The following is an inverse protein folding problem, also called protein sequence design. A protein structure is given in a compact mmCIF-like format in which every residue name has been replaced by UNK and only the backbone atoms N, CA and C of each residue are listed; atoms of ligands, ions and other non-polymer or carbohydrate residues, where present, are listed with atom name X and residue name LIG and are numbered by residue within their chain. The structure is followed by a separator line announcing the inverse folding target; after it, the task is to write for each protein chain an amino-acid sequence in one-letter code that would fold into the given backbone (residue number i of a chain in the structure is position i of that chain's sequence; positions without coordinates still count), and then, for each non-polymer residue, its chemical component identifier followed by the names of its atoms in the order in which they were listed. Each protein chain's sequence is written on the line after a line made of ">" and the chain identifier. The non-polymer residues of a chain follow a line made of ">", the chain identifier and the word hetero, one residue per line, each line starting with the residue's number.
data_IF_655102531199
#
_entry.id   IF_655102531199
#
_cell.length_a   1.000
_cell.length_b   1.000
_cell.length_c   1.000
_cell.angle_alpha   90.00
_cell.angle_beta   90.00
_cell.angle_gamma   90.00
#
_symmetry.space_group_name_H-M   'P 1'
#
loop_
_entity.id
_entity.type
_entity.pdbx_description
1 polymer ?
#
# COMPACT_ATOMS: atom_id res chain seq x y z
N UNK A 1 -12.98 25.81 -2.54
CA UNK A 1 -12.66 24.38 -3.31
C UNK A 1 -12.01 23.59 -2.13
N UNK A 2 -12.39 22.25 -2.33
CA UNK A 2 -12.06 21.24 -1.55
C UNK A 2 -10.46 20.83 -2.35
N UNK A 3 -9.43 21.26 -1.92
CA UNK A 3 -8.34 20.24 -2.02
C UNK A 3 -8.40 19.09 -2.03
N UNK A 4 -8.51 18.37 -3.11
CA UNK A 4 -8.02 16.99 -2.89
C UNK A 4 -6.48 16.81 -2.83
N UNK A 5 -6.27 15.58 -2.40
CA UNK A 5 -5.06 15.29 -1.76
C UNK A 5 -4.80 14.08 -2.41
N UNK A 6 -3.56 13.40 -3.14
CA UNK A 6 -2.82 12.22 -3.26
C UNK A 6 -2.95 11.41 -2.23
N UNK A 7 -3.46 10.19 -2.37
CA UNK A 7 -2.54 9.29 -1.35
C UNK A 7 -2.54 7.81 -2.57
N UNK A 8 -1.38 6.82 -2.07
CA UNK A 8 -0.77 5.91 -2.46
C UNK A 8 -1.04 5.05 -2.00
N UNK A 9 -1.73 3.41 -2.28
CA UNK A 9 -1.26 2.17 -1.75
C UNK A 9 -0.23 1.34 -3.13
N UNK A 10 0.35 0.38 -1.93
CA UNK A 10 1.69 0.06 -2.14
C UNK A 10 2.69 -0.75 -1.17
N UNK A 11 3.81 -1.25 -1.39
CA UNK A 11 4.98 -1.69 -0.59
C UNK A 11 5.58 -0.70 0.17
N UNK A 12 5.36 -0.48 1.64
CA UNK A 12 5.84 0.47 2.16
C UNK A 12 8.02 0.33 1.35
N UNK A 13 8.24 -1.04 1.09
CA UNK A 13 9.61 -1.11 0.41
C UNK A 13 10.03 0.01 -0.65
N UNK A 14 9.14 0.33 -1.46
CA UNK A 14 8.92 1.09 -2.83
C UNK A 14 9.09 2.69 -1.84
N UNK A 15 8.87 3.32 -0.93
CA UNK A 15 9.39 4.34 -0.23
C UNK A 15 10.19 4.66 0.63
N UNK A 16 10.74 3.78 1.52
CA UNK A 16 11.60 3.75 2.68
C UNK A 16 12.96 3.18 1.91
N UNK A 17 14.08 4.43 2.00
CA UNK A 17 15.18 3.74 2.10
C UNK A 17 15.93 2.50 2.87
N UNK A 18 16.59 1.67 2.20
CA UNK A 18 17.14 0.32 3.03
C UNK A 18 17.46 0.36 4.51
N UNK A 19 18.56 1.92 4.61
CA UNK A 19 18.64 2.05 6.17
C UNK A 19 17.58 2.04 7.10
N UNK A 20 16.65 2.64 6.40
CA UNK A 20 15.19 2.46 7.56
C UNK A 20 14.23 1.53 7.20
N UNK A 21 14.38 0.76 6.69
CA UNK A 21 13.86 -0.57 5.85
C UNK A 21 14.39 -1.41 6.94
N UNK A 22 15.51 -1.51 7.14
CA UNK A 22 16.77 -2.16 8.37
C UNK A 22 16.47 -2.03 9.86
N UNK A 23 16.33 -0.59 10.13
CA UNK A 23 15.55 -0.70 11.47
C UNK A 23 14.12 -0.81 11.43
N UNK A 24 13.39 -0.67 10.65
CA UNK A 24 11.97 -1.40 10.80
C UNK A 24 12.20 -2.92 10.91
N UNK A 25 12.71 -3.54 10.43
CA UNK A 25 13.11 -5.01 10.44
C UNK A 25 13.74 -5.60 11.75
N UNK A 26 13.43 -4.52 12.36
CA UNK A 26 14.58 -5.18 13.94
C UNK A 26 13.08 -5.45 14.91
N UNK A 27 11.94 -4.86 14.40
CA UNK A 27 10.53 -5.15 15.28
C UNK A 27 10.19 -6.49 14.47
N UNK A 28 10.73 -7.03 13.62
CA UNK A 28 9.80 -8.58 12.88
C UNK A 28 9.72 -9.49 13.90
N UNK A 29 10.78 -9.67 14.84
CA UNK A 29 10.75 -10.32 15.69
C UNK A 29 10.06 -10.54 16.94
N UNK A 30 9.38 -9.20 17.20
CA UNK A 30 8.41 -8.57 18.52
C UNK A 30 7.77 -8.93 18.67
N UNK A 31 6.60 -8.46 17.12
CA UNK A 31 5.15 -8.83 17.21
C UNK A 31 4.66 -8.17 15.68
N UNK A 32 4.13 -8.88 15.08
CA UNK A 32 3.66 -8.32 14.19
C UNK A 32 2.99 -7.14 13.98
N UNK A 33 2.32 -6.65 15.15
CA UNK A 33 2.25 -5.20 15.48
C UNK A 33 2.76 -4.24 15.15
N UNK A 34 4.12 -4.43 16.22
CA UNK A 34 5.05 -3.90 16.61
C UNK A 34 6.00 -3.43 15.04
N UNK A 35 6.07 -4.52 14.60
CA UNK A 35 7.14 -4.38 12.74
C UNK A 35 5.55 -3.28 12.15
N UNK A 36 4.58 -3.44 11.84
CA UNK A 36 2.96 -2.82 11.53
C UNK A 36 3.60 -1.34 12.07
N UNK A 37 3.59 -0.92 13.63
CA UNK A 37 3.77 0.26 14.10
C UNK A 37 4.82 1.39 13.95
N UNK A 38 5.94 0.22 13.73
CA UNK A 38 7.41 1.16 13.49
C UNK A 38 7.16 1.32 11.83
N UNK A 39 6.77 0.50 10.88
CA UNK A 39 6.77 0.85 9.67
C UNK A 39 5.75 2.22 9.18
N UNK A 40 4.79 2.13 9.50
CA UNK A 40 3.65 3.26 10.17
C UNK A 40 4.47 4.85 10.15
N UNK A 41 5.21 4.42 11.52
CA UNK A 41 5.72 5.38 11.79
C UNK A 41 6.92 6.20 11.57
N UNK A 42 7.87 5.33 10.16
CA UNK A 42 8.99 5.61 9.19
C UNK A 42 7.95 6.57 8.38
N UNK A 43 7.43 5.61 7.90
CA UNK A 43 6.59 6.57 6.69
C UNK A 43 5.71 7.95 6.99
N UNK A 44 5.26 8.19 8.73
CA UNK A 44 4.74 9.13 9.13
C UNK A 44 6.26 10.21 9.36
N UNK A 45 7.03 9.85 9.89
CA UNK A 45 8.25 10.86 10.03
C UNK A 45 8.73 11.31 8.61
N UNK A 46 8.77 10.28 7.59
CA UNK A 46 9.16 10.61 6.12
C UNK A 46 8.49 11.73 5.34
N UNK A 47 6.93 11.21 5.65
CA UNK A 47 5.81 11.94 5.06
C UNK A 47 5.90 13.51 5.65
N UNK A 48 5.38 13.20 6.95
CA UNK A 48 5.15 14.70 7.49
C UNK A 48 3.62 14.23 7.82
N UNK A 49 3.08 13.32 7.72
CA UNK A 49 1.43 13.03 7.46
C UNK A 49 1.68 11.98 8.23
N UNK A 50 -0.01 11.50 8.65
CA UNK A 50 -0.21 10.46 9.05
C UNK A 50 -0.37 9.16 7.78
N UNK A 51 0.59 8.29 8.35
CA UNK A 51 0.70 7.08 7.03
C UNK A 51 0.42 5.42 8.00
N UNK A 52 -0.17 4.65 7.10
CA UNK A 52 -0.93 3.30 7.98
C UNK A 52 0.01 2.39 7.47
N UNK A 53 0.61 1.15 8.18
CA UNK A 53 1.26 -0.15 6.96
C UNK A 53 0.34 -1.19 7.84
N UNK A 54 0.61 -1.94 7.15
CA UNK A 54 -0.03 -3.64 7.97
C UNK A 54 0.60 -4.83 7.10
N UNK A 55 0.82 -5.87 7.76
CA UNK A 55 1.40 -7.18 6.99
C UNK A 55 0.16 -7.79 5.94
N UNK A 56 0.62 -8.19 5.03
CA UNK A 56 -0.91 -8.83 4.02
C UNK A 56 -1.75 -10.22 4.33
N UNK A 57 -0.87 -10.41 5.43
CA UNK A 57 -1.17 -12.15 6.02
C UNK A 57 -0.21 -13.42 5.32
N UNK A 58 -0.20 -13.26 4.05
CA UNK A 58 0.34 -14.07 3.34
C UNK A 58 1.81 -14.20 2.63
N UNK A 59 2.01 -13.02 2.57
CA UNK A 59 3.32 -12.45 2.05
C UNK A 59 3.39 -11.58 0.73
N UNK A 60 3.39 -11.81 -0.63
CA UNK A 60 3.68 -11.59 -1.80
C UNK A 60 2.39 -11.14 -2.51
N UNK A 61 1.85 -9.92 -2.43
CA UNK A 61 0.10 -9.57 -2.51
C UNK A 61 0.18 -8.66 -3.81
N UNK A 62 -0.79 -9.06 -4.93
CA UNK A 62 -1.03 -8.52 -5.85
C UNK A 62 -2.42 -8.13 -5.98
N UNK A 63 -2.45 -6.48 -5.61
CA UNK A 63 -4.31 -6.65 -5.48
C UNK A 63 -4.23 -5.17 -6.35
N UNK A 64 -6.03 -4.83 -6.17
CA UNK A 64 -6.33 -3.87 -7.23
C UNK A 64 -7.25 -3.41 -6.00
N UNK A 65 -7.62 -1.52 -5.85
CA UNK A 65 -8.47 -0.77 -5.07
C UNK A 65 -9.48 -0.76 -5.86
N UNK A 66 -10.59 -0.71 -5.22
CA UNK A 66 -11.98 -0.18 -5.50
C UNK A 66 -12.63 1.05 -4.92
N UNK A 67 -13.16 1.65 -5.34
CA UNK A 67 -13.95 2.90 -5.51
C UNK A 67 -14.10 4.00 -5.83
N UNK A 68 -14.00 5.10 -5.49
CA UNK A 68 -13.95 6.77 -5.69
C UNK A 68 -12.83 7.28 -6.43
N UNK A 69 -12.46 7.95 -7.26
CA UNK A 69 -11.42 8.96 -7.33
C UNK A 69 -10.24 8.64 -7.44
N UNK A 70 -10.14 7.00 -8.47
CA UNK A 70 -9.12 6.07 -8.30
C UNK A 70 -8.11 6.82 -9.80
N UNK A 71 -6.57 7.05 -9.40
CA UNK A 71 -5.50 7.35 -10.49
C UNK A 71 -5.13 6.01 -11.07
N UNK A 72 -4.43 5.56 -10.02
CA UNK A 72 -4.16 3.79 -10.83
C UNK A 72 -4.71 3.06 -9.72
N UNK A 73 -4.70 1.93 -10.12
CA UNK A 73 -5.96 1.02 -9.49
C UNK A 73 -4.83 -0.48 -8.73
N UNK A 74 -4.06 -0.73 -9.75
CA UNK A 74 -3.29 -2.01 -9.29
C UNK A 74 -2.10 -1.64 -8.61
N UNK A 75 -1.65 -2.42 -8.01
CA UNK A 75 -0.19 -2.64 -7.23
C UNK A 75 -0.17 -4.22 -6.34
N UNK A 76 1.66 -4.04 -6.16
CA UNK A 76 2.35 -5.19 -5.54
C UNK A 76 2.88 -5.03 -4.30
N UNK A 77 2.40 -5.96 -3.57
CA UNK A 77 3.07 -5.81 -2.42
C UNK A 77 3.88 -6.93 -2.24
N UNK A 78 5.27 -6.90 -2.65
CA UNK A 78 6.48 -7.62 -2.30
C UNK A 78 7.57 -7.93 -1.11
N UNK A 79 7.04 -7.00 -0.07
CA UNK A 79 7.92 -7.08 1.62
C UNK A 79 6.67 -8.20 2.07
N UNK A 80 5.50 -8.52 1.73
CA UNK A 80 4.59 -9.07 2.71
C UNK A 80 3.83 -7.55 3.42
N UNK A 81 3.99 -6.52 3.12
CA UNK A 81 3.37 -5.11 3.57
C UNK A 81 2.46 -4.57 2.68
N UNK A 82 1.52 -4.02 2.79
CA UNK A 82 0.90 -2.78 2.46
C UNK A 82 0.81 -1.89 3.31
N UNK A 83 0.85 -0.27 2.85
CA UNK A 83 1.02 0.81 3.44
C UNK A 83 -0.10 1.49 2.38
N UNK A 84 -0.83 2.68 3.35
CA UNK A 84 -1.50 3.66 2.92
C UNK A 84 -0.86 4.94 3.46
N UNK A 85 -0.20 5.63 2.13
CA UNK A 85 0.35 7.34 3.01
C UNK A 85 -0.10 8.53 1.87
N UNK A 86 0.22 9.55 2.56
CA UNK A 86 -0.31 11.02 1.03
C UNK A 86 1.21 10.82 0.41
N UNK A 87 0.49 11.09 -0.91
CA UNK A 87 1.61 11.24 -2.45
C UNK A 87 2.62 12.15 -2.25
N UNK A 88 3.41 12.46 -1.43
CA UNK A 88 4.47 13.50 -1.53
C UNK A 88 4.82 13.79 -3.07
N UNK A 89 5.23 15.06 -3.09
CA UNK A 89 6.36 15.56 -4.39
C UNK A 89 7.97 14.81 -4.30
N UNK A 90 7.99 13.94 -2.90
CA UNK A 90 8.86 13.91 -2.92
C UNK A 90 8.89 11.77 -2.72
N UNK A 91 7.97 11.77 -2.80
CA UNK A 91 8.10 10.14 -3.12
C UNK A 91 7.25 10.26 -4.57
N UNK A 92 6.70 11.20 -4.94
CA UNK A 92 6.81 11.03 -6.72
C UNK A 92 7.82 11.18 -7.35
N UNK A 93 9.03 12.08 -7.04
CA UNK A 93 10.32 12.03 -7.46
C UNK A 93 11.03 10.94 -7.39
N UNK A 94 11.08 9.97 -6.25
CA UNK A 94 11.85 8.72 -5.68
C UNK A 94 11.44 8.10 -6.52
N UNK A 95 9.90 7.57 -6.73
CA UNK A 95 9.13 6.79 -7.88
C UNK A 95 9.64 6.90 -9.31
N UNK A 96 9.68 8.47 -10.04
CA UNK A 96 10.34 8.81 -10.98
C UNK A 96 11.28 8.12 -11.44
N UNK A 97 12.43 8.01 -9.99
CA UNK A 97 14.29 8.41 -10.52
C UNK A 97 14.23 6.30 -10.25
N UNK A 98 13.79 5.89 -9.39
CA UNK A 98 13.86 4.54 -8.80
C UNK A 98 13.42 3.19 -9.64
N UNK A 99 11.76 3.80 -9.77
CA UNK A 99 10.92 3.11 -10.12
C UNK A 99 9.88 3.16 -11.48
N UNK A 100 10.36 3.30 -12.36
CA UNK A 100 10.17 4.60 -13.34
C UNK A 100 8.69 3.98 -14.12
N UNK A 101 8.28 2.85 -13.35
CA UNK A 101 6.97 1.77 -13.99
C UNK A 101 6.05 1.55 -13.05
N UNK A 102 6.45 2.12 -11.73
CA UNK A 102 5.60 2.12 -10.58
C UNK A 102 4.00 1.93 -10.96
N UNK A 103 3.99 2.71 -11.39
CA UNK A 103 2.26 2.94 -11.85
C UNK A 103 1.43 2.10 -12.33
N UNK A 104 2.51 0.99 -13.16
CA UNK A 104 2.01 0.37 -14.14
C UNK A 104 1.51 -1.05 -13.03
N UNK A 105 1.82 -1.64 -12.11
CA UNK A 105 1.75 -2.40 -11.58
C UNK A 105 2.25 -2.84 -9.44
N UNK A 106 3.30 -1.52 -9.29
CA UNK A 106 3.89 -1.18 -8.28
C UNK A 106 2.97 -0.54 -7.18
N UNK A 107 1.79 0.51 -7.73
CA UNK A 107 1.40 1.48 -6.42
C UNK A 107 0.00 1.83 -7.45
N UNK A 108 -1.01 1.35 -6.52
CA UNK A 108 -2.11 2.12 -6.75
C UNK A 108 -2.39 4.12 -5.79
N UNK A 109 -3.37 4.43 -6.95
CA UNK A 109 -2.83 5.98 -5.86
C UNK A 109 -4.71 6.36 -6.56
N UNK A 110 -5.03 7.14 -5.14
CA UNK A 110 -6.39 7.55 -5.33
C UNK A 110 -6.09 9.12 -4.92
N UNK A 111 -7.35 9.80 -5.02
CA UNK A 111 -7.24 11.15 -4.47
C UNK A 111 -8.82 11.33 -3.79
N UNK A 112 -8.23 11.77 -2.50
CA UNK A 112 -9.16 12.56 -1.41
C UNK A 112 -9.08 13.57 -0.56
N UNK A 113 -10.27 13.60 0.88
CA UNK A 113 -9.86 14.52 1.39
C UNK A 113 -8.44 14.34 2.16
N UNK A 114 -8.37 15.26 2.70
CA UNK A 114 -6.85 15.39 4.12
C UNK A 114 -7.08 15.06 5.04
N UNK A 115 -8.53 14.56 5.11
CA UNK A 115 -9.37 13.39 6.56
C UNK A 115 -9.91 11.94 6.27
N UNK A 116 -8.67 11.22 5.90
CA UNK A 116 -9.16 9.92 5.72
C UNK A 116 -8.90 9.34 7.35
N UNK A 117 -9.27 7.77 7.41
CA UNK A 117 -9.23 6.90 8.03
C UNK A 117 -9.11 5.28 7.49
N UNK A 118 -8.18 4.76 7.68
CA UNK A 118 -7.66 3.81 7.38
C UNK A 118 -7.57 2.31 8.24
N UNK A 119 -8.57 1.48 8.11
CA UNK A 119 -9.03 0.36 8.80
C UNK A 119 -8.30 -1.02 7.71
N UNK A 120 -7.84 -2.28 8.40
CA UNK A 120 -7.16 -3.18 7.83
C UNK A 120 -7.85 -4.16 8.57
N UNK A 121 -8.64 -4.73 7.65
CA UNK A 121 -9.18 -6.52 8.00
C UNK A 121 -8.52 -7.64 8.29
N UNK A 122 -7.99 -7.65 9.17
CA UNK A 122 -7.02 -9.12 9.45
C UNK A 122 -7.91 -10.29 10.13
N UNK A 123 -9.28 -10.09 9.62
CA UNK A 123 -9.97 -11.29 9.91
C UNK A 123 -9.40 -12.84 9.02
N UNK A 124 -9.03 -12.61 8.09
CA UNK A 124 -8.75 -13.78 7.50
C UNK A 124 -6.98 -13.84 7.26
N UNK A 125 -6.28 -14.47 8.36
CA UNK A 125 -4.87 -14.55 8.30
C UNK A 125 -4.37 -14.51 7.70
N UNK A 126 -4.75 -15.01 6.23
CA UNK A 126 -3.91 -15.20 5.17
C UNK A 126 -4.33 -14.15 3.84
N UNK A 127 -4.65 -12.95 4.22
CA UNK A 127 -5.08 -11.49 3.78
C UNK A 127 -5.77 -10.73 4.02
N UNK A 128 -5.11 -9.65 4.17
CA UNK A 128 -5.75 -8.37 4.61
C UNK A 128 -6.31 -7.24 3.36
N UNK A 129 -7.66 -6.79 4.10
CA UNK A 129 -8.74 -6.03 3.34
C UNK A 129 -8.17 -4.81 3.84
N UNK A 130 -7.27 -3.51 3.13
CA UNK A 130 -7.46 -1.99 3.25
C UNK A 130 -8.53 -1.82 3.11
N UNK A 131 -9.36 -0.75 4.20
CA UNK A 131 -10.82 0.03 3.99
C UNK A 131 -9.68 1.17 4.40
N UNK A 132 -10.21 2.29 3.36
CA UNK A 132 -9.90 3.67 3.69
C UNK A 132 -11.30 4.54 3.32
N UNK A 133 -11.77 5.52 4.39
CA UNK A 133 -13.10 6.00 4.70
C UNK A 133 -12.49 7.79 4.37
N UNK A 134 -12.91 8.52 3.65
CA UNK A 134 -13.34 9.78 4.00
C UNK A 134 -14.11 10.49 4.54
N UNK A 135 -13.87 10.82 5.83
CA UNK A 135 -14.28 11.63 6.86
C UNK A 135 -15.29 12.84 6.57
N UNK A 136 -14.65 13.55 4.84
CA UNK A 136 -15.36 14.65 4.85
C UNK A 136 -16.21 14.57 3.59
N UNK A 137 -16.05 13.87 3.03
CA UNK A 137 -16.96 13.69 1.78
C UNK A 137 -17.95 11.91 1.64
N UNK A 138 -17.30 11.12 2.55
CA UNK A 138 -18.19 9.85 2.81
C UNK A 138 -17.46 8.93 1.68
N UNK A 139 -16.84 9.17 0.80
CA UNK A 139 -16.29 8.07 0.25
C UNK A 139 -15.65 7.11 0.59
N UNK A 140 -15.50 5.73 -0.40
CA UNK A 140 -14.82 5.01 0.29
C UNK A 140 -13.97 3.98 -0.49
N UNK A 141 -12.93 3.33 -0.05
CA UNK A 141 -12.34 2.95 -0.98
C UNK A 141 -11.44 1.82 -0.20
N UNK A 142 -11.42 0.73 -1.25
CA UNK A 142 -11.17 -0.98 -0.56
C UNK A 142 -9.90 -1.80 -1.23
N UNK A 143 -9.29 -2.61 -1.28
CA UNK A 143 -8.75 -3.39 -1.99
C UNK A 143 -9.45 -4.78 -1.75
N UNK A 144 -9.56 -5.38 -2.93
CA UNK A 144 -9.73 -6.63 -3.15
C UNK A 144 -9.87 -7.49 -1.84
N UNK A 145 -10.84 -8.44 -2.03
CA UNK A 145 -11.34 -9.30 -1.03
C UNK A 145 -10.35 -10.50 -1.55
N UNK A 146 -9.96 -11.64 -0.79
CA UNK A 146 -9.53 -13.08 -1.00
C UNK A 146 -10.61 -13.96 -2.35
N UNK A 147 -11.55 -13.77 -1.49
CA UNK A 147 -12.73 -14.65 -2.59
C UNK A 147 -12.50 -13.58 -3.74
N UNK A 148 -12.64 -12.37 -3.68
CA UNK A 148 -12.87 -11.68 -5.10
C UNK A 148 -11.41 -12.35 -5.88
N UNK A 149 -10.85 -12.06 -5.38
CA UNK A 149 -9.09 -12.40 -5.85
C UNK A 149 -8.85 -13.74 -6.62
N UNK A 150 -9.45 -14.59 -5.59
CA UNK A 150 -9.73 -15.96 -6.22
C UNK A 150 -11.14 -16.39 -7.41
N UNK A 151 -11.89 -15.38 -7.57
CA UNK A 151 -13.20 -15.36 -8.42
C UNK A 151 -12.27 -14.55 -9.79
N UNK A 152 -11.59 -13.73 -9.63
CA UNK A 152 -10.68 -12.49 -10.77
C UNK A 152 -9.56 -13.45 -11.19
N UNK A 153 -8.65 -14.58 -10.61
CA UNK A 153 -7.68 -15.00 -10.76
C UNK A 153 -7.77 -16.08 -11.90
N UNK A 154 -7.73 -16.02 -13.07
CA UNK A 154 -7.35 -17.25 -14.02
C UNK A 154 -6.15 -16.53 -14.60
N UNK A 155 -5.56 -15.42 -14.49
CA UNK A 155 -4.66 -14.72 -15.90
C UNK A 155 -3.72 -13.81 -14.65
N UNK A 156 -3.75 -13.72 -13.40
CA UNK A 156 -2.83 -12.72 -13.02
C UNK A 156 -1.59 -13.00 -11.83
N UNK A 157 -0.63 -13.29 -12.25
CA UNK A 157 0.32 -13.83 -11.08
C UNK A 157 1.34 -12.55 -10.73
N UNK A 158 2.10 -12.63 -10.02
CA UNK A 158 3.31 -11.56 -9.89
C UNK A 158 4.49 -12.11 -10.18
N UNK A 159 4.22 -13.78 -10.62
CA UNK A 159 5.65 -14.46 -11.19
C UNK A 159 5.48 -13.93 -12.45
N UNK A 160 6.19 -13.08 -12.73
CA UNK A 160 6.96 -12.99 -14.45
C UNK A 160 8.32 -13.01 -14.25
N UNK A 161 8.22 -14.86 -13.91
CA UNK A 161 9.93 -15.56 -14.36
C UNK A 161 9.56 -15.03 -15.67
N UNK A 162 11.08 -14.25 -15.79
CA UNK A 162 12.19 -14.10 -17.24
C UNK A 162 12.27 -15.27 -16.81
N UNK A 163 12.68 -16.41 -16.75
CA UNK A 163 13.20 -18.18 -17.19
C UNK A 163 13.16 -17.52 -19.30
N UNK A 164 13.98 -17.18 -19.51
CA UNK A 164 14.38 -17.57 -20.53
C UNK A 164 15.97 -18.10 -20.40
N UNK A 165 15.90 -19.41 -20.41
CA UNK A 165 17.25 -20.35 -20.53
C UNK A 165 18.00 -20.30 -22.26
#
# INVERSE_FOLDING_TARGET
>A
MNMLVKYVVTDPCYILNNDTWDECCKFLDDSPKAFNDAVSKALTDLTGFPAFACDTGFGDWSNKIYGSYILHKEFCADSGMVCVCRLTSEIEKHFEEDYPDIYSHGASVFESSDDINVDFDISDPSWTVVKIHDNKTGNFIETMSSDDFYAENDDYSCDDEDEEY
#
